data_IF_980479695529
#
_entry.id   IF_980479695529
#
_cell.length_a   1.000
_cell.length_b   1.000
_cell.length_c   1.000
_cell.angle_alpha   90.00
_cell.angle_beta   90.00
_cell.angle_gamma   90.00
#
_symmetry.space_group_name_H-M   'P 1'
#
loop_
_entity.id
_entity.type
_entity.pdbx_description
1 polymer ?
#
# COMPACT_ATOMS: atom_id res chain seq x y z
N UNK A 1 -3.45 1.03 10.44
CA UNK A 1 -2.37 1.04 9.44
C UNK A 1 -3.19 0.38 8.18
N UNK A 2 -2.68 1.04 7.36
CA UNK A 2 -3.58 0.74 5.78
C UNK A 2 -2.31 1.35 4.50
N UNK A 3 -2.00 0.09 4.15
CA UNK A 3 -1.01 -0.63 3.17
C UNK A 3 -1.87 -0.92 2.05
N UNK A 4 -1.97 -0.04 0.64
CA UNK A 4 -3.00 -0.35 -0.46
C UNK A 4 -2.22 -1.04 -1.69
N UNK A 5 -3.13 -2.08 -1.66
CA UNK A 5 -2.66 -2.91 -3.19
C UNK A 5 -2.96 -1.99 -4.73
N UNK A 6 -3.47 -0.48 -4.25
CA UNK A 6 -3.91 0.81 -5.22
C UNK A 6 -2.35 1.32 -5.06
N UNK A 7 -1.92 1.28 -6.50
CA UNK A 7 -0.92 2.36 -6.37
C UNK A 7 -0.99 3.56 -5.95
N UNK A 8 0.35 4.42 -5.66
CA UNK A 8 0.33 5.40 -4.48
C UNK A 8 -0.13 6.83 -5.59
N UNK A 9 0.05 6.69 -6.73
CA UNK A 9 -0.51 7.80 -7.57
C UNK A 9 -2.04 8.45 -7.73
N UNK A 10 -3.05 6.86 -6.93
CA UNK A 10 -3.91 7.52 -6.74
C UNK A 10 -4.83 8.31 -5.19
N UNK A 11 -3.31 8.44 -4.46
CA UNK A 11 -4.06 8.88 -3.55
C UNK A 11 -3.66 10.69 -3.39
N UNK A 12 -4.54 10.81 -2.53
CA UNK A 12 -3.98 12.13 -1.96
C UNK A 12 -3.01 12.95 -1.78
N UNK A 13 -2.39 14.31 -0.78
CA UNK A 13 -1.18 14.25 0.02
C UNK A 13 -1.45 14.08 1.31
N UNK A 14 -2.66 13.55 1.78
CA UNK A 14 -2.44 13.08 3.26
C UNK A 14 -2.35 11.53 3.37
N UNK A 15 -3.21 11.14 2.28
CA UNK A 15 -3.13 9.40 1.68
C UNK A 15 -1.75 9.34 2.23
N UNK A 16 -0.94 9.64 0.84
CA UNK A 16 0.27 9.28 0.33
C UNK A 16 1.34 9.50 1.55
N UNK A 17 1.67 9.97 2.66
CA UNK A 17 2.20 10.32 3.73
C UNK A 17 1.53 9.64 5.02
N UNK A 18 0.25 9.55 5.06
CA UNK A 18 0.20 8.34 5.63
C UNK A 18 0.37 6.53 5.53
N UNK A 19 0.44 6.51 4.27
CA UNK A 19 0.73 5.41 3.35
C UNK A 19 2.44 5.17 3.81
N UNK A 20 2.95 6.11 3.50
CA UNK A 20 4.74 6.31 3.61
C UNK A 20 5.00 5.57 5.16
N UNK A 21 4.23 6.75 6.29
CA UNK A 21 4.52 6.19 7.56
C UNK A 21 4.06 4.17 8.00
N UNK A 22 2.93 4.46 7.73
CA UNK A 22 2.39 3.08 8.17
C UNK A 22 3.38 2.08 7.31
N UNK A 23 3.81 2.16 6.34
CA UNK A 23 4.57 1.24 5.51
C UNK A 23 5.96 0.55 6.32
N UNK A 24 6.24 1.76 6.86
CA UNK A 24 7.65 1.92 7.60
C UNK A 24 7.48 1.35 9.01
N UNK A 25 6.16 1.11 9.30
CA UNK A 25 6.09 0.87 10.63
C UNK A 25 5.69 -0.96 10.54
N UNK A 26 5.61 -0.94 9.29
CA UNK A 26 4.95 -2.30 8.91
C UNK A 26 6.58 -3.26 8.43
N UNK A 27 6.89 -2.54 7.64
CA UNK A 27 8.28 -2.83 7.94
C UNK A 27 9.15 -2.85 9.30
N UNK A 28 8.85 -2.52 10.32
CA UNK A 28 9.40 -2.27 11.56
C UNK A 28 9.21 -3.36 12.42
N UNK A 29 7.61 -4.10 11.94
CA UNK A 29 7.80 -4.94 12.20
C UNK A 29 7.99 -6.27 12.04
N UNK A 30 7.92 -6.38 10.59
CA UNK A 30 8.31 -7.41 9.83
C UNK A 30 10.06 -7.67 9.98
N UNK A 31 11.02 -6.96 10.88
CA UNK A 31 12.25 -6.84 10.79
C UNK A 31 12.03 -6.92 12.82
N UNK A 32 11.18 -7.12 13.51
CA UNK A 32 11.35 -7.50 14.57
C UNK A 32 11.33 -6.54 15.62
N UNK A 33 11.62 -5.06 15.05
CA UNK A 33 12.10 -3.68 15.84
C UNK A 33 11.16 -3.44 16.50
N UNK A 34 9.81 -3.55 16.84
CA UNK A 34 8.66 -2.98 17.58
C UNK A 34 7.38 -4.13 17.93
N UNK A 35 7.47 -4.38 19.11
CA UNK A 35 6.33 -5.10 20.15
C UNK A 35 4.98 -4.54 19.88
N UNK A 36 4.84 -3.35 19.47
CA UNK A 36 3.00 -2.98 19.18
C UNK A 36 2.68 -3.26 17.42
N UNK A 37 1.19 -3.44 17.27
CA UNK A 37 1.19 -3.64 15.62
C UNK A 37 1.29 -5.11 15.27
N UNK A 38 1.75 -5.68 15.50
CA UNK A 38 2.67 -7.13 15.39
C UNK A 38 1.74 -8.10 14.77
N UNK A 39 0.35 -8.27 15.21
CA UNK A 39 -0.80 -8.66 15.27
C UNK A 39 -1.78 -8.14 13.60
N UNK A 40 -1.16 -7.19 12.91
CA UNK A 40 -2.57 -6.01 12.37
C UNK A 40 -2.50 -6.93 11.10
N UNK A 41 -3.86 -6.81 10.71
CA UNK A 41 -4.35 -7.81 9.75
C UNK A 41 -3.34 -7.45 8.17
N UNK A 42 -3.68 -6.63 7.75
CA UNK A 42 -2.59 -6.37 6.40
C UNK A 42 -1.36 -6.82 5.65
N UNK A 43 -0.68 -7.27 7.45
CA UNK A 43 0.57 -7.45 7.79
C UNK A 43 0.84 -9.13 7.33
N UNK A 44 -0.32 -10.29 6.99
CA UNK A 44 -0.68 -11.25 6.62
C UNK A 44 -0.15 -11.45 4.93
N UNK A 45 -0.73 -10.88 4.47
CA UNK A 45 0.17 -10.75 2.64
C UNK A 45 0.92 -10.94 2.69
N UNK A 46 2.18 -9.87 3.54
CA UNK A 46 3.84 -9.38 3.93
C UNK A 46 4.39 -10.75 4.57
N UNK A 47 3.54 -11.03 5.72
CA UNK A 47 4.42 -12.47 6.15
C UNK A 47 3.83 -13.86 5.48
N UNK A 48 3.07 -13.87 4.43
CA UNK A 48 3.15 -15.40 3.51
C UNK A 48 4.18 -15.25 2.44
N UNK A 49 4.91 -13.75 2.23
CA UNK A 49 5.70 -14.10 0.71
C UNK A 49 6.97 -14.39 1.33
N UNK A 50 7.51 -15.05 0.65
CA UNK A 50 9.38 -15.54 0.40
C UNK A 50 9.97 -15.05 1.54
N UNK A 51 10.41 -13.97 1.53
CA UNK A 51 10.87 -12.85 2.30
C UNK A 51 10.23 -11.58 2.52
N UNK A 52 9.46 -11.71 3.56
CA UNK A 52 8.77 -10.59 3.72
C UNK A 52 9.42 -9.30 3.91
N UNK A 53 10.50 -9.30 4.61
CA UNK A 53 11.36 -8.04 4.62
C UNK A 53 11.96 -7.17 3.23
N UNK A 54 12.52 -8.01 1.88
CA UNK A 54 12.06 -8.05 0.50
C UNK A 54 10.62 -7.31 0.23
N UNK A 55 9.61 -8.08 0.85
CA UNK A 55 8.60 -7.56 -0.29
C UNK A 55 7.95 -6.23 0.19
N UNK A 56 8.59 -5.83 1.58
CA UNK A 56 7.93 -4.70 2.24
C UNK A 56 8.72 -3.53 1.87
N UNK A 57 10.01 -3.97 1.44
CA UNK A 57 11.37 -2.78 1.43
C UNK A 57 10.63 -2.49 -0.55
N UNK A 58 10.50 -3.45 -1.45
CA UNK A 58 9.62 -3.07 -2.27
C UNK A 58 8.75 -2.36 -3.19
N UNK A 59 7.65 -2.51 -1.55
CA UNK A 59 6.65 -1.78 -1.60
C UNK A 59 6.70 -0.23 -1.28
N UNK A 60 7.87 0.04 -0.26
CA UNK A 60 8.12 1.42 0.21
C UNK A 60 8.84 1.73 -1.06
N UNK A 61 10.11 1.43 -1.94
CA UNK A 61 10.38 1.65 -2.84
C UNK A 61 9.56 2.24 -4.46
N UNK A 62 8.68 1.69 -4.18
CA UNK A 62 6.98 2.35 -5.35
C UNK A 62 6.70 3.88 -4.56
N UNK A 63 6.36 3.49 -3.50
CA UNK A 63 5.90 4.57 -2.32
C UNK A 63 6.76 6.19 -2.50
N UNK A 64 8.26 5.46 -2.40
CA UNK A 64 9.07 6.86 -2.22
C UNK A 64 9.49 7.31 -4.16
N UNK A 65 9.25 6.11 -5.10
CA UNK A 65 9.63 7.11 -6.52
C UNK A 65 8.15 7.73 -6.54
N UNK A 66 6.69 7.44 -6.11
CA UNK A 66 5.66 8.91 -6.65
C UNK A 66 5.92 9.51 -5.36
N UNK A 67 6.26 9.48 -4.46
CA UNK A 67 6.68 10.66 -3.43
C UNK A 67 7.60 11.34 -4.05
N UNK A 68 8.42 11.23 -4.41
CA UNK A 68 9.69 11.75 -4.72
C UNK A 68 9.37 12.61 -6.24
N UNK A 69 8.60 11.62 -7.39
CA UNK A 69 7.66 12.76 -8.85
C UNK A 69 6.97 13.51 -8.40
N UNK A 70 5.94 13.62 -7.20
CA UNK A 70 5.52 14.80 -6.63
C UNK A 70 5.94 15.53 -5.49
N UNK A 71 7.41 15.51 -5.46
CA UNK A 71 8.34 17.31 -4.60
C UNK A 71 8.32 16.47 -3.25
N UNK A 72 7.99 15.74 -2.84
CA UNK A 72 8.13 14.89 -1.11
C UNK A 72 9.57 14.66 -0.88
N UNK A 73 10.16 14.98 0.01
CA UNK A 73 11.58 14.55 0.63
C UNK A 73 11.29 13.37 1.57
N UNK A 74 10.98 12.35 1.22
CA UNK A 74 11.07 11.31 2.10
C UNK A 74 12.65 10.48 2.25
N UNK A 75 13.07 9.91 3.06
CA UNK A 75 14.22 9.36 3.18
C UNK A 75 14.70 8.01 2.64
N UNK A 76 15.23 8.54 1.59
CA UNK A 76 15.66 7.39 0.89
C UNK A 76 16.14 5.74 1.38
N UNK A 77 16.38 6.42 2.44
CA UNK A 77 17.77 4.87 3.28
C UNK A 77 16.53 4.13 4.13
N UNK A 78 15.41 4.54 4.20
CA UNK A 78 14.47 3.62 4.54
C UNK A 78 13.56 2.53 4.40
N UNK A 79 14.14 2.68 2.84
CA UNK A 79 14.08 1.30 1.92
C UNK A 79 14.78 1.00 1.33
N UNK A 80 14.70 -0.62 1.11
CA UNK A 80 15.94 -0.94 -0.01
C UNK A 80 15.73 -0.74 -1.19
N UNK A 81 15.85 0.09 -2.43
CA UNK A 81 15.63 0.38 -3.83
C UNK A 81 15.88 -1.40 -5.01
N UNK A 82 16.52 -1.93 -3.82
CA UNK A 82 17.11 -2.99 -5.20
C UNK A 82 16.72 -4.54 -4.58
N UNK A 83 15.66 -4.35 -3.57
CA UNK A 83 14.68 -5.51 -3.06
C UNK A 83 14.47 -6.61 -4.25
N UNK A 84 14.82 -7.29 -4.36
CA UNK A 84 13.76 -8.51 -5.66
C UNK A 84 12.68 -8.99 -4.43
N UNK A 85 11.72 -9.29 -5.30
CA UNK A 85 10.31 -9.64 -4.43
C UNK A 85 9.83 -10.80 -5.15
N UNK A 86 9.45 -11.98 -4.92
CA UNK A 86 8.29 -12.56 -5.83
C UNK A 86 6.51 -11.21 -5.86
N UNK A 87 5.93 -11.68 -6.76
CA UNK A 87 4.79 -10.59 -6.74
C UNK A 87 3.64 -11.36 -5.79
N UNK A 88 2.90 -10.30 -4.68
CA UNK A 88 2.03 -10.45 -3.89
C UNK A 88 1.10 -10.75 -4.67
N UNK A 89 -0.22 -11.49 -4.57
CA UNK A 89 -1.16 -11.68 -4.87
C UNK A 89 -2.44 -10.72 -3.94
N UNK A 90 -3.53 -10.39 -4.55
CA UNK A 90 -4.33 -9.90 -3.94
C UNK A 90 -5.53 -10.56 -5.04
N UNK A 91 -6.83 -10.27 -4.28
CA UNK A 91 -7.91 -10.78 -4.92
C UNK A 91 -8.85 -9.59 -5.57
N UNK A 92 -9.52 -9.72 -6.37
CA UNK A 92 -10.35 -8.63 -7.48
C UNK A 92 -11.22 -8.10 -6.26
N UNK A 93 -12.02 -9.01 -5.54
CA UNK A 93 -13.30 -8.43 -4.40
C UNK A 93 -12.32 -7.88 -2.84
N UNK A 94 -10.86 -8.09 -3.03
CA UNK A 94 -10.26 -7.21 -2.07
C UNK A 94 -9.79 -5.46 -2.97
N UNK A 95 -9.49 -6.09 -4.42
CA UNK A 95 -8.95 -4.56 -5.01
C UNK A 95 -10.69 -3.56 -4.80
N UNK A 96 -11.36 -4.37 -5.32
CA UNK A 96 -12.43 -3.63 -5.76
C UNK A 96 -13.16 -2.81 -3.83
N UNK A 97 -12.80 -3.83 -3.20
CA UNK A 97 -13.21 -2.57 -1.56
C UNK A 97 -12.32 -1.54 -1.35
N UNK A 98 -10.60 -1.97 -1.85
CA UNK A 98 -10.30 -0.59 -1.26
C UNK A 98 -10.29 0.22 -2.34
N UNK A 99 -10.78 -0.15 -3.37
CA UNK A 99 -11.15 1.02 -4.49
C UNK A 99 -12.42 2.20 -4.01
N UNK A 100 -13.54 1.21 -3.59
CA UNK A 100 -14.34 1.95 -2.95
C UNK A 100 -14.12 2.91 -1.63
N UNK A 101 -13.24 2.40 -0.78
CA UNK A 101 -12.54 2.84 0.35
C UNK A 101 -12.06 4.12 0.36
N UNK A 102 -11.26 4.50 -1.00
CA UNK A 102 -10.04 5.21 -0.81
C UNK A 102 -11.12 6.83 -2.12
N UNK A 103 -12.20 6.15 -2.77
CA UNK A 103 -13.35 6.75 -3.14
C UNK A 103 -13.80 7.44 -2.08
N UNK A 104 -14.06 6.68 -0.97
CA UNK A 104 -15.23 7.20 0.24
C UNK A 104 -14.30 8.78 1.22
N UNK A 105 -12.63 7.80 0.94
CA UNK A 105 -12.60 8.97 1.61
C UNK A 105 -11.65 10.65 0.84
N UNK A 106 -11.44 10.12 -0.45
CA UNK A 106 -11.42 11.13 -1.46
C UNK A 106 -12.74 12.24 -1.63
N UNK A 107 -13.84 11.58 -1.67
CA UNK A 107 -15.09 12.69 -1.92
C UNK A 107 -14.87 13.60 -0.38
N UNK A 108 -14.42 13.48 0.86
CA UNK A 108 -14.75 13.76 1.50
C UNK A 108 -13.62 14.99 1.84
N UNK A 109 -12.11 14.54 1.53
CA UNK A 109 -10.86 15.10 1.65
C UNK A 109 -9.89 15.93 0.26
N UNK A 110 -10.53 15.58 -0.78
CA UNK A 110 -10.26 16.18 -2.33
C UNK A 110 -11.43 15.90 -3.27
N UNK A 111 -12.44 17.04 -3.28
CA UNK A 111 -13.21 16.60 -4.48
C UNK A 111 -12.66 16.66 -5.44
N UNK A 112 -11.28 17.12 -5.92
CA UNK A 112 -11.25 17.44 -7.27
C UNK A 112 -10.05 15.94 -7.60
N UNK A 113 -9.56 15.65 -6.57
CA UNK A 113 -8.96 13.97 -6.77
C UNK A 113 -9.95 13.26 -6.94
N UNK A 114 -10.89 13.08 -6.39
CA UNK A 114 -12.29 12.22 -6.02
C UNK A 114 -12.83 12.00 -7.94
N UNK A 115 -13.01 13.53 -8.19
CA UNK A 115 -13.66 13.48 -9.30
C UNK A 115 -12.79 12.76 -10.77
N UNK A 116 -11.34 13.13 -10.47
CA UNK A 116 -10.59 12.57 -11.64
C UNK A 116 -10.54 11.56 -11.21
N UNK A 117 -10.52 10.63 -9.93
CA UNK A 117 -10.31 8.94 -9.90
C UNK A 117 -11.80 8.60 -10.42
N UNK A 118 -12.75 9.04 -10.08
CA UNK A 118 -13.96 8.27 -10.34
C UNK A 118 -14.11 8.46 -12.60
N UNK A 119 -13.44 8.98 -13.11
CA UNK A 119 -13.29 8.73 -14.40
C UNK A 119 -12.05 7.97 -14.88
N UNK A 120 -11.69 7.73 -14.25
CA UNK A 120 -10.46 6.86 -14.45
C UNK A 120 -10.45 5.17 -13.88
N UNK A 121 -9.64 4.16 -14.75
CA UNK A 121 -9.34 3.01 -13.50
C UNK A 121 -8.17 3.26 -12.97
N UNK A 122 -8.34 3.00 -11.48
CA UNK A 122 -7.48 2.79 -10.65
C UNK A 122 -6.77 1.75 -11.16
N UNK A 123 -5.08 1.81 -11.23
CA UNK A 123 -3.72 0.89 -11.15
C UNK A 123 -3.70 0.07 -10.27
N UNK A 124 -3.50 -1.51 -9.98
CA UNK A 124 -2.67 -1.73 -9.32
C UNK A 124 -1.43 -1.24 -8.79
N UNK A 125 -1.07 -1.52 -7.49
CA UNK A 125 0.78 -1.26 -7.24
C UNK A 125 1.23 -2.63 -7.86
N UNK A 126 2.38 -1.93 -8.46
CA UNK A 126 3.48 -3.14 -9.24
C UNK A 126 4.17 -4.31 -8.33
N UNK A 127 3.83 -4.48 -7.13
CA UNK A 127 3.97 -5.64 -6.21
C UNK A 127 2.91 -6.45 -6.15
N UNK A 128 1.82 -5.89 -6.48
CA UNK A 128 1.07 -6.89 -7.00
C UNK A 128 0.30 -7.54 -7.84
N UNK A 129 0.13 -8.54 -7.72
CA UNK A 129 -0.93 -9.28 -9.07
C UNK A 129 -2.73 -9.81 -8.51
N UNK A 130 -3.27 -9.12 -9.60
CA UNK A 130 -4.80 -9.42 -9.57
C UNK A 130 -5.22 -11.21 -9.66
N UNK A 131 -5.98 -12.16 -8.34
CA UNK A 131 -6.38 -13.21 -8.45
C UNK A 131 -7.81 -13.17 -8.40
N UNK A 132 -8.73 -13.91 -9.22
CA UNK A 132 -10.19 -14.41 -8.26
C UNK A 132 -10.07 -14.50 -7.52
N UNK A 133 -10.66 -14.03 -6.20
CA UNK A 133 -11.65 -13.89 -5.05
C UNK A 133 -12.29 -12.99 -4.64
N UNK A 134 -13.21 -13.16 -3.46
CA UNK A 134 -13.82 -12.33 -2.70
C UNK A 134 -13.00 -11.26 -1.78
N UNK A 135 -13.26 -10.79 -0.83
CA UNK A 135 -12.54 -9.70 -0.25
C UNK A 135 -11.96 -10.66 0.92
N UNK A 136 -10.08 -10.31 1.04
CA UNK A 136 -9.34 -11.01 1.46
C UNK A 136 -10.04 -11.13 3.30
N UNK A 137 -9.70 -12.22 3.65
CA UNK A 137 -10.06 -12.68 5.27
C UNK A 137 -9.31 -11.94 6.20
N UNK A 138 -8.07 -11.11 6.06
CA UNK A 138 -7.64 -10.34 6.71
C UNK A 138 -8.32 -8.79 7.11
N UNK A 139 -9.61 -8.48 6.23
CA UNK A 139 -9.68 -7.57 6.07
C UNK A 139 -11.05 -7.35 7.21
N UNK A 140 -10.50 -6.23 7.89
CA UNK A 140 -11.90 -5.69 9.06
C UNK A 140 -12.72 -5.18 8.49
N UNK A 141 -13.73 -5.95 7.79
CA UNK A 141 -14.97 -4.43 7.62
C UNK A 141 -15.80 -3.70 9.02
#
# INVERSE_FOLDING_TARGET
MRIWSIHPQHLDAKGLVALWRESLLAKHVLEGRTKGYTKHPQLHRFKQAVDPIAAINAYLAVVYTEAVARGYKFDPWKCDHAAKHAPLTVTKGQFAYEKAHLLNKLKVRDLQGYGKEVLQPMRLHPLFCLVPGEVEDWEVL
#
